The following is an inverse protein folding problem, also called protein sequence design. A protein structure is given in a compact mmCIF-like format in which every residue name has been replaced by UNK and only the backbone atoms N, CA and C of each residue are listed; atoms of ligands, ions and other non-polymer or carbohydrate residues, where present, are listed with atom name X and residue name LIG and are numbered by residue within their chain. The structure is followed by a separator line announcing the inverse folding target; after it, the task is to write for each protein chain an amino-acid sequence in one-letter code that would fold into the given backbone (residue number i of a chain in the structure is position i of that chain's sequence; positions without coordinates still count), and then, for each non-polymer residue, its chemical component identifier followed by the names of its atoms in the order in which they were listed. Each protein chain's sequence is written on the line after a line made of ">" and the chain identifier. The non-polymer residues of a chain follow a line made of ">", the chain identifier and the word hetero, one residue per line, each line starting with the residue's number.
data_IF_259146758680
#
_entry.id   IF_259146758680
#
_cell.length_a   1.000
_cell.length_b   1.000
_cell.length_c   1.000
_cell.angle_alpha   90.00
_cell.angle_beta   90.00
_cell.angle_gamma   90.00
#
_symmetry.space_group_name_H-M   'P 1'
#
loop_
_entity.id
_entity.type
_entity.pdbx_description
1 polymer ?
#
# COMPACT_ATOMS: atom_id res chain seq x y z
N UNK A 1 -11.54 0.12 2.90
CA UNK A 1 -12.79 0.89 3.66
C UNK A 1 -12.59 -0.02 4.92
N UNK A 2 -12.55 0.44 5.49
CA UNK A 2 -12.46 -0.22 7.27
C UNK A 2 -14.07 0.21 7.92
N UNK A 3 -14.95 -1.20 7.67
CA UNK A 3 -16.46 -1.04 8.24
C UNK A 3 -16.11 -0.80 9.76
N UNK A 4 -15.34 -0.92 10.42
CA UNK A 4 -15.68 -0.55 11.90
C UNK A 4 -16.08 0.62 12.49
N UNK A 5 -17.30 0.33 12.81
CA UNK A 5 -18.41 1.05 13.81
C UNK A 5 -18.35 0.48 15.15
N UNK A 6 -17.30 -0.19 15.60
CA UNK A 6 -17.67 -1.01 16.70
C UNK A 6 -19.16 -1.75 16.61
N UNK A 7 -19.93 -2.06 15.62
CA UNK A 7 -20.94 -2.65 15.70
C UNK A 7 -21.04 -3.56 14.92
N UNK A 8 -19.85 -3.87 14.23
CA UNK A 8 -19.94 -5.41 13.45
C UNK A 8 -18.83 -6.06 14.03
N UNK A 9 -18.93 -7.62 13.92
CA UNK A 9 -18.28 -8.48 13.78
C UNK A 9 -16.52 -8.50 12.78
N UNK A 10 -16.18 -8.75 13.29
CA UNK A 10 -14.91 -8.75 11.70
C UNK A 10 -15.48 -9.68 10.69
N UNK A 11 -16.39 -10.70 10.82
CA UNK A 11 -16.83 -11.54 9.30
C UNK A 11 -18.06 -10.46 9.02
N UNK A 12 -18.37 -10.01 9.75
CA UNK A 12 -19.73 -8.91 8.99
C UNK A 12 -18.76 -8.00 8.29
N UNK A 13 -17.65 -7.62 8.87
CA UNK A 13 -16.84 -6.47 8.10
C UNK A 13 -16.13 -6.57 6.94
N UNK A 14 -15.78 -8.12 6.99
CA UNK A 14 -15.23 -9.23 5.43
C UNK A 14 -16.34 -9.11 4.54
N UNK A 15 -17.70 -9.52 5.21
CA UNK A 15 -18.95 -9.70 4.15
C UNK A 15 -19.25 -7.97 3.43
N UNK A 16 -19.30 -7.28 4.05
CA UNK A 16 -19.87 -5.83 3.68
C UNK A 16 -18.60 -4.92 3.23
N UNK A 17 -17.17 -5.36 2.93
CA UNK A 17 -15.96 -5.06 2.38
C UNK A 17 -16.43 -5.65 0.98
N UNK A 18 -16.44 -7.47 0.90
CA UNK A 18 -16.99 -7.73 -0.25
C UNK A 18 -17.69 -7.24 -1.32
N UNK A 19 -19.18 -6.86 -0.40
CA UNK A 19 -20.16 -6.67 -1.38
C UNK A 19 -20.14 -4.95 -1.49
N UNK A 20 -19.38 -4.60 -0.88
CA UNK A 20 -19.11 -3.12 -1.64
C UNK A 20 -18.54 -3.12 -2.72
N UNK A 21 -17.00 -3.59 -2.39
CA UNK A 21 -16.45 -3.85 -4.19
C UNK A 21 -16.71 -4.73 -5.20
N UNK A 22 -18.00 -5.12 -4.87
CA UNK A 22 -18.52 -6.03 -5.44
C UNK A 22 -19.48 -5.04 -6.56
N UNK A 23 -19.83 -4.48 -5.76
CA UNK A 23 -21.03 -3.18 -6.27
C UNK A 23 -20.46 -2.05 -6.73
N UNK A 24 -19.04 -1.35 -6.31
CA UNK A 24 -18.53 -1.03 -6.94
C UNK A 24 -17.99 -1.13 -8.52
N UNK A 25 -17.93 -2.50 -8.95
CA UNK A 25 -17.26 -2.68 -9.91
C UNK A 25 -18.04 -3.18 -10.87
N UNK A 26 -19.48 -3.39 -10.18
CA UNK A 26 -21.14 -3.78 -10.99
C UNK A 26 -20.75 -2.42 -11.52
N UNK A 27 -21.08 -1.38 -10.98
CA UNK A 27 -21.64 0.29 -10.47
C UNK A 27 -20.91 0.73 -12.02
N UNK A 28 -19.14 0.53 -12.07
CA UNK A 28 -18.54 1.23 -13.04
C UNK A 28 -18.74 0.59 -14.36
N UNK A 29 -18.68 -0.90 -14.29
CA UNK A 29 -19.17 -1.81 -15.50
C UNK A 29 -20.30 -1.07 -16.38
N UNK A 30 -21.29 -0.93 -15.81
CA UNK A 30 -22.90 -0.75 -16.10
C UNK A 30 -23.13 0.27 -16.58
N UNK A 31 -22.29 1.55 -16.19
CA UNK A 31 -21.71 2.75 -17.13
C UNK A 31 -21.16 2.87 -18.42
N UNK A 32 -20.92 1.47 -18.79
CA UNK A 32 -20.32 1.58 -20.33
C UNK A 32 -19.37 2.25 -20.90
N UNK A 33 -18.66 2.26 -22.32
CA UNK A 33 -17.62 3.10 -22.68
C UNK A 33 -16.84 3.03 -22.33
N UNK A 34 -16.21 4.18 -21.72
CA UNK A 34 -14.71 3.95 -21.61
C UNK A 34 -14.49 3.21 -20.01
N UNK A 35 -15.05 2.95 -19.36
CA UNK A 35 -15.32 2.17 -18.05
C UNK A 35 -16.10 0.42 -18.61
N UNK A 36 -15.87 0.42 -19.30
CA UNK A 36 -16.27 -0.97 -19.93
C UNK A 36 -14.30 -1.91 -19.66
N UNK A 37 -13.49 -1.34 -20.01
CA UNK A 37 -12.34 -1.79 -19.87
C UNK A 37 -11.24 -0.97 -19.08
N UNK A 38 -11.69 -0.08 -18.12
CA UNK A 38 -10.85 0.92 -16.95
C UNK A 38 -10.42 -0.30 -15.71
N UNK A 39 -9.32 0.10 -15.86
CA UNK A 39 -8.74 -0.04 -14.58
C UNK A 39 -9.03 -0.12 -13.10
N UNK A 40 -9.53 -1.07 -11.92
CA UNK A 40 -10.25 -0.62 -11.15
C UNK A 40 -9.38 -1.06 -9.86
N UNK A 41 -9.37 -0.05 -9.12
CA UNK A 41 -8.10 -0.06 -7.81
C UNK A 41 -9.60 -1.05 -6.95
N UNK A 42 -9.49 -2.17 -6.21
CA UNK A 42 -10.05 -2.68 -5.25
C UNK A 42 -9.23 -2.03 -3.82
N UNK A 43 -9.95 -1.90 -2.94
CA UNK A 43 -9.34 -1.57 -1.30
C UNK A 43 -9.44 -2.83 -0.52
N UNK A 44 -8.29 -3.11 -0.33
CA UNK A 44 -8.50 -3.95 0.66
C UNK A 44 -8.84 -4.26 1.96
N UNK A 45 -9.10 -5.01 2.33
CA UNK A 45 -10.11 -4.68 3.83
C UNK A 45 -8.82 -3.49 4.94
N UNK A 46 -9.47 -2.55 5.23
CA UNK A 46 -8.60 -2.03 6.09
C UNK A 46 -7.48 -1.10 5.39
N UNK A 47 -7.30 -1.62 4.00
CA UNK A 47 -6.20 -1.27 3.21
C UNK A 47 -5.10 -2.33 3.77
N UNK A 48 -4.76 -3.05 5.01
CA UNK A 48 -3.90 -3.67 5.47
C UNK A 48 -3.56 -4.99 4.81
N UNK A 49 -2.66 -4.90 4.87
CA UNK A 49 -1.91 -6.48 3.89
C UNK A 49 -2.45 -7.52 4.76
N UNK A 50 -1.92 -8.15 6.01
CA UNK A 50 -2.52 -9.02 6.76
C UNK A 50 -3.94 -8.93 6.43
N UNK A 51 -5.10 -8.52 7.04
CA UNK A 51 -6.14 -8.34 6.78
C UNK A 51 -6.60 -8.60 5.34
N UNK A 52 -5.98 -8.06 4.21
CA UNK A 52 -6.31 -8.11 3.15
C UNK A 52 -5.84 -9.26 2.75
N UNK A 53 -4.92 -10.13 2.77
CA UNK A 53 -4.56 -11.54 2.95
C UNK A 53 -5.51 -12.55 3.23
N UNK A 54 -6.13 -12.42 4.26
CA UNK A 54 -6.83 -13.13 5.43
C UNK A 54 -8.10 -13.86 4.39
N UNK A 55 -8.29 -15.11 4.32
CA UNK A 55 -9.22 -16.01 3.58
C UNK A 55 -11.06 -15.17 2.97
N UNK A 56 -11.04 -14.29 4.36
CA UNK A 56 -11.88 -13.74 4.32
C UNK A 56 -12.49 -12.75 3.05
N UNK A 57 -11.46 -12.30 2.97
CA UNK A 57 -11.17 -11.07 1.46
C UNK A 57 -11.56 -11.84 0.43
N UNK A 58 -12.28 -11.17 -0.41
CA UNK A 58 -12.21 -11.88 -1.55
C UNK A 58 -12.27 -10.98 -2.99
N UNK A 59 -11.37 -11.01 -3.65
CA UNK A 59 -11.41 -10.39 -4.98
C UNK A 59 -12.51 -10.13 -6.54
N UNK A 60 -13.18 -9.00 -5.70
CA UNK A 60 -14.78 -9.04 -6.83
C UNK A 60 -14.73 -9.96 -8.25
N UNK A 61 -16.03 -10.25 -8.52
CA UNK A 61 -16.13 -10.62 -10.25
C UNK A 61 -16.04 -9.68 -10.99
N UNK A 62 -15.20 -9.65 -12.19
CA UNK A 62 -15.57 -8.56 -12.97
C UNK A 62 -15.67 -8.79 -14.57
N UNK A 63 -16.62 -8.38 -15.23
CA UNK A 63 -16.59 -8.68 -16.74
C UNK A 63 -15.42 -8.44 -17.71
N UNK A 64 -14.53 -7.51 -17.04
CA UNK A 64 -13.45 -7.49 -18.41
C UNK A 64 -12.35 -8.03 -17.74
N UNK A 65 -11.77 -8.72 -18.79
CA UNK A 65 -10.01 -9.16 -18.05
C UNK A 65 -9.36 -8.68 -17.48
N UNK A 66 -8.72 -9.30 -16.57
CA UNK A 66 -7.34 -8.63 -15.98
C UNK A 66 -7.37 -6.83 -15.80
N UNK A 67 -8.44 -6.57 -15.41
CA UNK A 67 -8.62 -4.71 -14.89
C UNK A 67 -8.70 -4.70 -13.52
N UNK A 68 -9.01 -5.77 -13.18
CA UNK A 68 -8.46 -5.29 -11.24
C UNK A 68 -7.44 -5.47 -10.94
N UNK A 69 -7.06 -4.64 -10.02
CA UNK A 69 -5.57 -3.92 -9.35
C UNK A 69 -6.46 -4.31 -7.47
N UNK A 70 -5.42 -5.00 -6.75
CA UNK A 70 -5.74 -4.32 -5.51
C UNK A 70 -4.48 -3.68 -4.71
N UNK A 71 -5.56 -2.92 -3.80
CA UNK A 71 -4.85 -1.60 -3.01
C UNK A 71 -4.50 -1.97 -1.61
N UNK A 72 -3.66 -1.91 -1.01
CA UNK A 72 -3.53 -1.96 1.10
C UNK A 72 -2.00 -0.20 0.85
N UNK A 73 -1.77 -0.40 1.89
CA UNK A 73 -1.17 0.65 2.43
C UNK A 73 -0.13 -0.43 3.91
N UNK A 74 1.20 0.35 3.66
CA UNK A 74 2.15 -0.21 4.05
C UNK A 74 2.57 0.70 5.56
N UNK A 75 2.88 0.63 6.76
CA UNK A 75 3.12 1.56 7.87
C UNK A 75 3.38 0.67 9.00
N UNK A 76 4.72 -0.64 8.32
CA UNK A 76 4.78 -1.54 9.31
C UNK A 76 6.29 -1.15 9.95
N UNK A 77 6.30 -0.86 11.19
CA UNK A 77 5.83 -1.27 12.23
C UNK A 77 5.41 0.22 12.44
N UNK A 78 3.90 0.69 12.65
CA UNK A 78 3.47 1.77 12.73
C UNK A 78 3.87 2.86 13.92
N UNK A 79 4.60 2.28 14.98
CA UNK A 79 5.80 2.43 15.79
C UNK A 79 6.50 4.02 15.41
N UNK A 80 6.89 3.26 14.42
CA UNK A 80 8.02 3.78 13.78
C UNK A 80 7.69 4.68 12.33
N UNK A 81 6.60 4.02 11.38
CA UNK A 81 6.17 4.91 10.35
C UNK A 81 5.11 6.17 10.45
N UNK A 82 4.86 6.10 11.63
CA UNK A 82 3.33 6.77 12.17
C UNK A 82 3.20 7.40 13.21
N UNK A 83 3.89 6.80 14.09
CA UNK A 83 3.74 7.29 15.63
C UNK A 83 5.23 7.72 15.72
N UNK A 84 5.68 8.11 17.15
CA UNK A 84 7.22 8.56 17.78
C UNK A 84 6.85 7.51 18.61
N UNK A 85 6.85 5.92 18.67
CA UNK A 85 7.30 5.15 19.90
C UNK A 85 8.45 3.96 19.62
N UNK A 86 8.71 4.50 18.12
CA UNK A 86 9.93 3.63 17.78
C UNK A 86 10.96 4.62 17.17
N UNK A 87 12.43 5.27 17.83
CA UNK A 87 12.90 5.94 17.03
C UNK A 87 14.12 5.97 16.12
N UNK A 88 14.17 4.32 15.45
CA UNK A 88 14.80 3.57 15.03
C UNK A 88 14.29 2.22 14.16
N UNK A 89 15.12 2.22 12.95
CA UNK A 89 14.60 0.34 11.96
C UNK A 89 16.01 0.37 12.15
N UNK A 90 16.34 -1.15 11.30
CA UNK A 90 16.97 -1.84 10.72
C UNK A 90 17.82 -2.93 11.24
N UNK A 91 17.43 -3.19 12.32
CA UNK A 91 18.01 -4.51 12.92
C UNK A 91 16.94 -5.57 12.07
N UNK A 92 17.92 -6.91 12.38
CA UNK A 92 17.69 -8.14 11.49
C UNK A 92 16.13 -8.78 11.97
N UNK A 93 15.38 -8.11 12.68
CA UNK A 93 13.75 -8.92 12.60
C UNK A 93 13.32 -7.89 12.01
N UNK A 94 13.64 -6.47 11.78
CA UNK A 94 12.58 -5.30 11.17
C UNK A 94 13.22 -5.74 9.48
N UNK A 95 13.89 -6.26 8.51
CA UNK A 95 13.66 -6.65 7.54
C UNK A 95 13.21 -7.56 7.65
N UNK A 96 13.17 -8.83 8.32
CA UNK A 96 12.67 -10.11 8.33
C UNK A 96 11.29 -10.07 8.72
N UNK A 97 10.53 -8.88 9.57
CA UNK A 97 8.98 -8.52 9.51
C UNK A 97 8.88 -8.42 8.29
N UNK A 98 9.37 -6.98 7.84
CA UNK A 98 9.16 -6.39 6.49
C UNK A 98 9.01 -7.14 5.21
N UNK A 99 9.78 -8.08 5.02
CA UNK A 99 9.85 -9.11 3.71
C UNK A 99 8.79 -10.20 4.46
N UNK A 100 8.46 -10.82 5.01
CA UNK A 100 7.32 -11.70 5.34
C UNK A 100 5.98 -10.72 4.91
N UNK A 101 5.81 -9.78 5.32
CA UNK A 101 4.64 -9.22 5.32
C UNK A 101 4.98 -8.88 4.06
N UNK A 102 5.14 -8.64 3.02
CA UNK A 102 5.00 -7.56 2.11
C UNK A 102 4.84 -8.95 1.32
N UNK A 103 5.64 -10.15 1.27
CA UNK A 103 5.95 -11.36 0.89
C UNK A 103 3.92 -12.17 0.55
N UNK A 104 3.27 -11.45 1.47
CA UNK A 104 1.68 -12.12 1.83
C UNK A 104 1.37 -11.41 0.46
N UNK A 105 1.44 -10.54 -0.02
CA UNK A 105 0.44 -9.92 -1.33
C UNK A 105 1.15 -10.66 -2.65
N UNK A 106 1.92 -11.90 -2.79
CA UNK A 106 1.87 -12.76 -3.92
C UNK A 106 1.02 -13.82 -4.34
N UNK A 107 -0.09 -13.39 -2.75
CA UNK A 107 -1.11 -14.12 -3.50
C UNK A 107 -2.01 -13.53 -4.40
N UNK A 108 -1.93 -12.61 -4.22
CA UNK A 108 -2.83 -11.23 -5.56
C UNK A 108 -1.85 -11.76 -7.10
N UNK A 109 -0.59 -11.57 -7.36
CA UNK A 109 0.11 -11.30 -8.49
C UNK A 109 0.26 -13.15 -8.60
N UNK A 110 0.20 -14.05 -8.22
CA UNK A 110 -0.30 -15.58 -8.32
C UNK A 110 -1.22 -15.64 -9.04
N UNK A 111 -2.32 -15.00 -8.81
CA UNK A 111 -3.99 -14.90 -9.35
C UNK A 111 -3.92 -14.20 -10.83
N UNK A 112 -2.94 -13.07 -10.99
CA UNK A 112 -2.73 -12.20 -12.09
C UNK A 112 -3.21 -11.19 -11.80
N UNK A 113 -3.69 -10.68 -10.37
CA UNK A 113 -3.92 -9.16 -9.81
C UNK A 113 -2.70 -8.51 -9.69
N UNK A 114 -2.52 -7.15 -10.05
CA UNK A 114 -1.89 -5.97 -9.85
C UNK A 114 -1.45 -5.46 -8.38
N UNK A 115 -0.72 -5.50 -7.96
CA UNK A 115 -0.91 -4.64 -6.37
C UNK A 115 -0.49 -3.68 -6.40
N UNK A 116 -0.72 -2.76 -5.83
CA UNK A 116 -0.41 -0.92 -5.57
C UNK A 116 -0.63 -0.94 -3.77
N UNK A 117 1.22 -0.77 -3.96
CA UNK A 117 0.83 -0.47 -2.01
C UNK A 117 0.55 1.25 -2.41
N UNK A 118 -0.44 1.85 -1.93
CA UNK A 118 -1.28 2.83 -2.34
C UNK A 118 -0.09 4.04 -1.26
N UNK A 119 -0.21 3.52 -0.47
CA UNK A 119 1.01 4.37 0.47
C UNK A 119 1.62 3.54 1.29
N UNK A 120 3.16 4.11 1.56
CA UNK A 120 3.84 3.76 2.38
C UNK A 120 4.92 5.16 2.94
N UNK A 121 5.72 5.23 3.63
CA UNK A 121 6.27 6.13 4.01
C UNK A 121 7.07 6.24 5.63
N UNK A 122 7.60 6.83 6.61
CA UNK A 122 8.51 7.39 7.68
C UNK A 122 7.97 8.51 8.32
N UNK A 123 7.64 8.68 9.09
CA UNK A 123 7.21 10.00 9.76
C UNK A 123 8.39 10.98 9.86
N UNK A 124 8.25 12.17 9.36
CA UNK A 124 9.29 13.10 9.86
C UNK A 124 9.43 13.60 11.12
N UNK A 125 10.12 13.52 11.74
CA UNK A 125 10.05 14.63 13.20
C UNK A 125 10.92 15.64 13.28
N UNK A 126 10.87 16.55 13.78
CA UNK A 126 11.26 17.94 13.81
C UNK A 126 12.00 18.65 12.35
N UNK A 127 11.43 18.05 11.45
CA UNK A 127 12.61 18.61 10.29
C UNK A 127 14.05 17.59 10.38
N UNK A 128 14.05 15.90 10.74
CA UNK A 128 14.97 15.22 10.78
C UNK A 128 14.13 14.30 10.01
N UNK A 129 14.87 13.35 9.36
CA UNK A 129 14.45 11.81 9.15
C UNK A 129 14.86 11.05 10.42
N UNK A 130 13.85 10.27 11.34
CA UNK A 130 14.30 8.73 11.96
C UNK A 130 15.50 8.02 11.33
N UNK A 131 16.31 7.45 12.37
CA UNK A 131 17.55 6.70 11.80
C UNK A 131 16.98 5.41 11.23
N UNK A 132 17.72 4.56 10.24
CA UNK A 132 17.33 4.07 9.36
C UNK A 132 15.87 4.08 8.39
N UNK A 133 15.54 5.26 8.35
CA UNK A 133 14.55 5.51 6.89
C UNK A 133 14.85 5.44 5.69
N UNK A 134 16.53 5.33 5.43
CA UNK A 134 16.85 5.35 3.95
C UNK A 134 17.35 3.73 3.98
N UNK A 135 17.01 2.80 5.12
CA UNK A 135 17.19 1.50 5.16
C UNK A 135 16.03 0.71 4.67
N UNK A 136 14.88 1.51 5.80
CA UNK A 136 13.51 1.22 5.56
C UNK A 136 12.98 1.48 4.01
N UNK A 137 13.20 2.02 3.21
CA UNK A 137 12.60 2.52 1.96
C UNK A 137 14.00 1.64 1.07
N UNK A 138 14.73 1.63 1.27
CA UNK A 138 15.45 0.26 0.34
C UNK A 138 14.83 -1.17 0.35
N UNK A 139 14.89 -1.57 1.73
CA UNK A 139 14.16 -2.86 1.83
C UNK A 139 12.88 -2.83 1.20
N UNK A 140 11.73 -2.13 1.59
CA UNK A 140 10.56 -1.85 1.00
C UNK A 140 10.45 -1.65 -0.66
N UNK A 141 11.08 -0.66 -1.22
CA UNK A 141 11.30 -0.79 -2.80
C UNK A 141 12.04 -1.96 -3.90
N UNK A 142 12.93 -2.78 -2.67
CA UNK A 142 13.08 -4.07 -3.31
C UNK A 142 12.37 -5.11 -3.32
N UNK A 143 11.74 -4.95 -2.02
CA UNK A 143 10.15 -5.88 -2.17
C UNK A 143 9.61 -5.97 -3.32
N UNK A 144 9.13 -4.29 -3.32
CA UNK A 144 8.11 -4.27 -4.12
C UNK A 144 9.23 -4.66 -5.87
N UNK A 145 9.99 -4.01 -5.85
CA UNK A 145 10.64 -5.10 -6.97
C UNK A 145 10.35 -6.35 -7.37
N UNK A 146 10.81 -6.96 -6.47
CA UNK A 146 10.50 -8.47 -6.66
C UNK A 146 9.69 -8.78 -6.84
N UNK A 147 8.71 -8.51 -6.40
CA UNK A 147 7.20 -9.33 -6.06
C UNK A 147 6.38 -8.51 -7.01
N UNK A 148 6.88 -7.00 -7.98
CA UNK A 148 6.03 -6.80 -9.03
C UNK A 148 5.23 -5.19 -8.51
N UNK A 149 5.07 -4.99 -7.17
CA UNK A 149 4.73 -4.16 -6.82
C UNK A 149 4.66 -2.23 -7.33
N UNK A 150 3.66 -2.16 -7.44
CA UNK A 150 3.77 -0.39 -7.52
C UNK A 150 3.31 0.32 -6.09
N UNK A 151 4.71 0.88 -5.83
CA UNK A 151 4.40 2.07 -4.44
C UNK A 151 4.42 3.15 -4.37
N UNK A 152 3.34 3.86 -3.97
CA UNK A 152 3.16 5.35 -3.72
C UNK A 152 4.17 5.60 -2.64
N UNK A 153 4.64 6.77 -2.47
CA UNK A 153 4.90 7.61 -1.50
C UNK A 153 4.21 8.78 -1.22
N UNK A 154 3.59 8.20 0.17
CA UNK A 154 2.82 9.30 0.73
C UNK A 154 3.36 10.73 1.29
N UNK A 155 2.99 11.47 0.79
CA UNK A 155 3.30 13.04 1.23
C UNK A 155 2.09 14.01 1.70
N UNK A 156 2.35 14.05 3.13
CA UNK A 156 1.37 15.29 3.55
C UNK A 156 2.13 16.82 3.85
N UNK A 157 2.57 17.33 2.96
CA UNK A 157 3.46 18.18 2.26
C UNK A 157 5.02 18.16 3.36
N UNK A 158 5.14 17.62 3.77
CA UNK A 158 6.74 17.28 4.56
C UNK A 158 7.65 16.79 3.88
N UNK A 159 7.43 16.41 2.94
CA UNK A 159 8.16 15.48 1.63
C UNK A 159 8.58 16.31 0.75
N UNK A 160 7.37 16.48 0.09
CA UNK A 160 7.76 17.39 -1.41
C UNK A 160 7.38 19.03 -0.96
N UNK A 161 8.33 19.88 -1.50
CA UNK A 161 7.95 21.54 -2.09
C UNK A 161 7.26 21.26 -3.25
N UNK A 162 6.18 21.76 -3.13
CA UNK A 162 4.98 21.92 -3.89
C UNK A 162 5.11 23.66 -4.68
N UNK A 163 5.52 24.44 -4.28
CA UNK A 163 6.04 25.70 -4.75
C UNK A 163 7.66 25.95 -5.34
N UNK A 164 8.25 24.81 -4.81
CA UNK A 164 9.64 25.07 -5.75
C UNK A 164 10.09 23.77 -6.46
N UNK A 165 8.90 22.63 -6.62
CA UNK A 165 8.83 21.70 -7.06
C UNK A 165 10.06 20.32 -6.86
N UNK A 166 10.34 20.07 -5.86
CA UNK A 166 11.42 19.39 -5.21
C UNK A 166 11.24 19.03 -4.32
N UNK A 167 11.46 17.58 -3.57
CA UNK A 167 12.26 16.87 -2.36
C UNK A 167 12.78 17.70 -1.60
N UNK A 168 12.16 18.25 0.30
CA UNK A 168 12.94 18.59 0.90
C UNK A 168 14.01 18.31 1.15
N UNK A 169 14.22 17.01 1.44
CA UNK A 169 15.40 16.62 2.07
C UNK A 169 16.22 16.08 0.86
N UNK A 170 17.49 16.09 1.33
CA UNK A 170 18.35 16.06 0.28
C UNK A 170 18.99 14.49 -0.16
N UNK A 171 19.32 14.02 1.00
CA UNK A 171 19.33 12.35 1.32
C UNK A 171 17.72 11.43 0.25
N UNK A 172 16.78 11.74 0.60
CA UNK A 172 15.68 11.17 0.04
C UNK A 172 15.73 11.18 -1.73
N UNK A 173 15.66 12.62 -1.78
CA UNK A 173 16.05 12.98 -3.67
C UNK A 173 17.04 12.56 -3.85
N UNK A 174 18.38 12.26 -3.46
CA UNK A 174 19.24 11.71 -3.99
C UNK A 174 18.99 9.92 -4.12
N UNK A 175 18.59 9.74 -3.22
CA UNK A 175 17.66 8.20 -2.61
C UNK A 175 16.90 7.34 -4.21
N UNK A 176 16.31 8.63 -4.49
CA UNK A 176 14.98 7.84 -5.31
C UNK A 176 15.36 8.55 -6.90
N UNK A 177 15.84 9.46 -6.88
CA UNK A 177 17.19 9.46 -8.12
C UNK A 177 18.14 8.60 -8.73
N UNK A 178 18.94 8.06 -7.85
CA UNK A 178 19.44 6.71 -7.52
C UNK A 178 18.96 5.92 -8.39
N UNK A 179 17.70 5.48 -8.10
CA UNK A 179 16.65 3.94 -8.22
C UNK A 179 16.26 4.91 -9.87
N UNK A 180 15.72 5.80 -10.14
CA UNK A 180 14.77 6.05 -11.29
C UNK A 180 16.20 5.57 -13.01
N UNK A 181 17.77 5.53 -12.26
CA UNK A 181 18.37 5.09 -13.59
C UNK A 181 18.71 3.94 -13.84
N UNK A 182 18.19 3.17 -13.10
CA UNK A 182 18.73 1.75 -13.10
C UNK A 182 17.65 0.97 -14.13
#
# INVERSE_FOLDING_TARGET
>A
IAADSGTLSDDECYTVTNEINQAFVDTIRATGGNNENRFLLIAGFGTDITNTCDSRFVMPTDSADSKLLVSVHYYDPSGYCIMTSLSSWGDKNDYESQNETLEKMTKFTDEGYGVIIGEYGVLIEQNDLKDGTLDYYTNFLNNCDLYGYAPMLWDCNNLYDRNAGKIIYDDIAAFYQSRSVS
#
